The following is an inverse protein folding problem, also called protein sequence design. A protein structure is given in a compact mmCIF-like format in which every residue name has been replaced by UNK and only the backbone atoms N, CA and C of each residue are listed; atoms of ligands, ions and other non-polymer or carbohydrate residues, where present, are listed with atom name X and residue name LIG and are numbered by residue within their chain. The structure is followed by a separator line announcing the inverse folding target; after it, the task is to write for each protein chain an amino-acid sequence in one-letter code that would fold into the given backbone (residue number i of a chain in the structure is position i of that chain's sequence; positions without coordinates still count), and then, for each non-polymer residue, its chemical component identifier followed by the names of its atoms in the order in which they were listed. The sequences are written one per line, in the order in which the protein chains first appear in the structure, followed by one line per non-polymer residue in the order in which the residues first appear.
data_IF_259240694814
#
_entry.id   IF_259240694814
#
_cell.length_a   1.000
_cell.length_b   1.000
_cell.length_c   1.000
_cell.angle_alpha   90.00
_cell.angle_beta   90.00
_cell.angle_gamma   90.00
#
_symmetry.space_group_name_H-M   'P 1'
#
loop_
_entity.id
_entity.type
_entity.pdbx_description
1 polymer ?
#
# COMPACT_ATOMS: atom_id res chain seq x y z
N UNK A 1 9.64 19.05 -4.19
CA UNK A 1 8.71 18.53 -5.04
C UNK A 1 8.01 17.14 -3.80
N UNK A 2 7.00 17.65 -3.71
CA UNK A 2 6.32 16.65 -2.73
C UNK A 2 6.37 15.05 -2.98
N UNK A 3 6.27 14.16 -1.57
CA UNK A 3 6.44 12.90 -2.22
C UNK A 3 5.03 12.42 -1.62
N UNK A 4 4.24 11.53 -2.41
CA UNK A 4 2.88 10.97 -1.96
C UNK A 4 3.06 9.62 -2.29
N UNK A 5 2.73 8.89 -0.82
CA UNK A 5 2.79 7.33 -0.45
C UNK A 5 1.26 7.23 -0.41
N UNK A 6 1.08 6.05 -1.20
CA UNK A 6 -0.37 5.26 -1.24
C UNK A 6 -0.32 4.20 -1.11
N UNK A 7 -1.13 3.71 -0.66
CA UNK A 7 -1.55 2.20 -0.26
C UNK A 7 -2.88 1.76 -0.93
N UNK A 8 -3.28 1.15 -1.54
CA UNK A 8 -5.09 0.60 -2.11
C UNK A 8 -5.54 -0.76 -1.64
N UNK A 9 -6.23 -0.60 -1.17
CA UNK A 9 -6.86 -1.96 -0.36
C UNK A 9 -8.55 -2.37 -1.35
N UNK A 10 -8.08 -3.47 -2.03
CA UNK A 10 -8.95 -4.21 -3.10
C UNK A 10 -9.68 -5.74 -2.39
N UNK A 11 -11.08 -5.60 -3.17
CA UNK A 11 -11.49 -6.84 -3.13
C UNK A 11 -10.66 -7.88 -3.47
N UNK A 12 -10.18 -8.89 -2.53
CA UNK A 12 -9.62 -10.34 -2.98
C UNK A 12 -10.09 -11.73 -2.58
N UNK A 13 -10.24 -12.70 -3.26
CA UNK A 13 -10.28 -14.33 -2.48
C UNK A 13 -9.65 -15.19 -2.92
N UNK A 14 -10.10 -16.33 -2.28
CA UNK A 14 -9.51 -17.84 -2.84
C UNK A 14 -9.27 -18.04 -4.21
N UNK A 15 -9.79 -16.97 -5.06
CA UNK A 15 -9.40 -17.86 -6.80
C UNK A 15 -9.27 -16.64 -7.53
N UNK A 16 -9.21 -15.10 -6.60
CA UNK A 16 -9.11 -14.01 -7.44
C UNK A 16 -7.92 -13.36 -6.53
N UNK A 17 -6.78 -13.47 -6.67
CA UNK A 17 -5.93 -12.22 -6.31
C UNK A 17 -4.43 -12.06 -6.52
N UNK A 18 -3.89 -10.98 -6.64
CA UNK A 18 -2.00 -10.87 -7.41
C UNK A 18 -1.23 -12.12 -7.09
N UNK A 19 -1.83 -12.96 -6.15
CA UNK A 19 -0.98 -14.61 -6.36
C UNK A 19 -1.53 -15.24 -7.06
N UNK A 20 -2.47 -14.96 -7.82
CA UNK A 20 -2.75 -16.17 -8.21
C UNK A 20 -3.18 -15.54 -10.10
N UNK A 21 -2.94 -14.38 -10.03
CA UNK A 21 -3.13 -13.57 -11.32
C UNK A 21 -2.14 -12.71 -11.92
N UNK A 22 -2.07 -12.40 -13.08
CA UNK A 22 -1.24 -11.10 -13.54
C UNK A 22 -1.81 -10.11 -13.27
N UNK A 23 -1.20 -8.89 -13.15
CA UNK A 23 -1.61 -7.42 -12.46
C UNK A 23 -2.62 -7.22 -13.09
N UNK A 24 -2.23 -7.17 -15.04
CA UNK A 24 -3.27 -6.82 -15.88
C UNK A 24 -4.85 -7.45 -15.64
N UNK A 25 -4.90 -8.76 -15.79
CA UNK A 25 -5.53 -9.39 -15.39
C UNK A 25 -6.39 -8.92 -14.28
N UNK A 26 -5.97 -9.08 -13.25
CA UNK A 26 -6.26 -8.72 -11.67
C UNK A 26 -7.45 -7.61 -11.77
N UNK A 27 -6.30 -6.68 -12.76
CA UNK A 27 -7.40 -4.89 -12.75
C UNK A 27 -8.44 -4.51 -13.17
N UNK A 28 -8.01 -5.74 -14.76
CA UNK A 28 -9.63 -6.08 -15.61
C UNK A 28 -10.82 -6.62 -15.33
N UNK A 29 -10.78 -7.78 -14.27
CA UNK A 29 -11.60 -8.62 -13.94
C UNK A 29 -12.74 -7.85 -13.52
N UNK A 30 -14.12 -8.14 -13.92
CA UNK A 30 -15.51 -7.81 -13.23
C UNK A 30 -15.36 -7.44 -11.70
N UNK A 31 -15.01 -8.63 -11.30
CA UNK A 31 -14.35 -8.37 -9.97
C UNK A 31 -14.08 -7.45 -9.28
N UNK A 32 -13.04 -6.53 -9.75
CA UNK A 32 -12.24 -5.40 -8.94
C UNK A 32 -13.23 -4.69 -8.52
N UNK A 33 -12.73 -4.14 -7.19
CA UNK A 33 -13.15 -3.38 -6.27
C UNK A 33 -12.22 -2.45 -5.42
N UNK A 34 -12.15 -1.78 -5.18
CA UNK A 34 -11.21 -0.49 -4.28
C UNK A 34 -12.42 -0.71 -3.12
N UNK A 35 -12.35 -0.82 -1.79
CA UNK A 35 -12.44 -1.08 -0.69
C UNK A 35 -12.27 0.21 0.31
N UNK A 36 -10.77 0.76 -0.11
CA UNK A 36 -10.01 2.22 0.67
C UNK A 36 -8.61 2.57 -0.27
N UNK A 37 -8.53 3.82 -0.05
CA UNK A 37 -7.24 3.76 -0.03
C UNK A 37 -6.42 4.81 0.75
N UNK A 38 -5.33 4.59 1.25
CA UNK A 38 -4.93 5.61 2.30
C UNK A 38 -3.13 6.46 1.30
N UNK A 39 -3.75 7.56 1.61
CA UNK A 39 -2.30 8.59 1.07
C UNK A 39 -1.94 9.47 2.05
N UNK A 40 -0.75 9.82 2.00
CA UNK A 40 0.13 10.07 2.69
C UNK A 40 1.32 11.58 1.82
N UNK A 41 1.02 12.38 2.43
CA UNK A 41 1.73 13.72 1.35
C UNK A 41 2.79 14.26 2.23
N UNK A 42 4.34 14.22 2.06
CA UNK A 42 5.17 14.35 2.41
C UNK A 42 4.82 13.45 4.38
N UNK A 43 5.14 14.94 5.32
CA UNK A 43 5.03 14.18 6.80
C UNK A 43 3.55 14.74 7.29
N UNK A 44 3.16 14.63 6.10
CA UNK A 44 1.57 15.60 6.71
C UNK A 44 0.47 14.24 7.60
N UNK A 45 -0.59 13.94 7.88
CA UNK A 45 -1.22 13.29 8.49
C UNK A 45 -1.71 12.66 7.33
N UNK A 46 -1.73 10.90 7.24
CA UNK A 46 -2.18 9.78 6.42
C UNK A 46 -4.24 10.62 6.03
N UNK A 47 -4.08 10.19 4.77
CA UNK A 47 -5.36 10.59 4.64
C UNK A 47 -6.41 9.17 4.44
N UNK A 48 -7.45 8.69 4.69
CA UNK A 48 -8.01 7.65 3.90
C UNK A 48 -9.39 8.42 3.66
N UNK A 49 -9.59 7.04 2.28
CA UNK A 49 -11.02 7.20 1.12
C UNK A 49 -11.50 6.23 1.18
N UNK A 50 -13.09 6.36 1.41
CA UNK A 50 -13.55 4.69 1.09
C UNK A 50 -14.20 4.37 -0.02
N UNK A 51 -14.19 3.13 -0.34
CA UNK A 51 -15.06 3.16 -1.64
C UNK A 51 -14.22 3.94 -3.29
N UNK A 52 -14.60 3.40 -4.40
CA UNK A 52 -14.00 3.74 -5.89
C UNK A 52 -14.65 4.76 -5.84
N UNK A 53 -15.79 5.68 -5.78
CA UNK A 53 -16.06 7.26 -5.61
C UNK A 53 -15.32 7.86 -5.45
N UNK A 54 -14.45 7.67 -4.17
CA UNK A 54 -13.67 8.47 -2.90
C UNK A 54 -12.48 8.74 -3.84
N UNK A 55 -12.33 7.38 -3.67
CA UNK A 55 -10.86 6.94 -4.17
C UNK A 55 -10.31 7.60 -5.75
N UNK A 56 -11.42 7.83 -6.64
CA UNK A 56 -11.28 8.36 -7.63
C UNK A 56 -11.41 10.11 -7.70
N UNK A 57 -12.28 10.53 -6.98
CA UNK A 57 -11.90 11.97 -6.40
C UNK A 57 -10.63 12.23 -5.96
N UNK A 58 -10.19 11.53 -5.02
CA UNK A 58 -8.82 11.98 -4.55
C UNK A 58 -7.76 11.69 -5.58
N UNK A 59 -8.12 11.15 -6.38
CA UNK A 59 -6.60 10.48 -7.26
C UNK A 59 -6.99 11.97 -8.29
N UNK A 60 -8.41 12.66 -8.16
CA UNK A 60 -7.96 13.73 -9.10
C UNK A 60 -7.33 14.92 -8.56
N UNK A 61 -6.52 14.91 -7.99
CA UNK A 61 -5.43 16.08 -7.51
C UNK A 61 -4.34 16.72 -8.60
N UNK A 62 -5.05 16.32 -9.94
CA UNK A 62 -4.15 17.16 -11.09
C UNK A 62 -2.97 16.99 -11.01
N UNK A 63 -1.95 16.04 -10.24
CA UNK A 63 -1.22 15.97 -10.45
C UNK A 63 -0.58 14.98 -11.16
N UNK A 64 0.63 14.86 -12.32
CA UNK A 64 0.98 13.78 -12.78
C UNK A 64 1.96 13.46 -12.22
N UNK A 65 2.29 12.45 -11.77
CA UNK A 65 3.87 12.11 -10.87
C UNK A 65 4.97 11.81 -11.80
N UNK A 66 6.07 12.72 -11.34
CA UNK A 66 7.29 12.72 -12.10
C UNK A 66 7.83 11.54 -12.14
N UNK A 67 7.56 11.09 -11.07
CA UNK A 67 8.12 9.45 -11.52
C UNK A 67 7.75 8.63 -10.10
N UNK A 68 7.17 7.35 -10.26
CA UNK A 68 7.43 6.18 -9.51
C UNK A 68 8.33 5.75 -8.53
N UNK A 69 8.31 4.93 -7.36
CA UNK A 69 9.29 4.35 -6.69
C UNK A 69 8.25 3.45 -5.99
N UNK A 70 8.79 2.20 -6.38
CA UNK A 70 8.59 1.12 -5.34
C UNK A 70 9.52 0.50 -4.36
N UNK A 71 8.94 1.03 -3.22
CA UNK A 71 9.12 0.27 -1.76
C UNK A 71 10.16 -1.12 -1.95
N UNK A 72 8.96 -1.60 -2.40
CA UNK A 72 9.47 -3.54 -2.80
C UNK A 72 10.38 -3.72 -3.04
N UNK A 73 10.59 -2.85 -4.16
CA UNK A 73 11.88 -2.83 -5.53
C UNK A 73 13.11 -2.06 -4.23
N UNK A 74 13.23 -1.21 -3.56
CA UNK A 74 13.80 -0.77 -3.13
C UNK A 74 14.47 -1.62 -1.43
N UNK A 75 13.47 -2.00 -1.25
CA UNK A 75 14.09 -3.57 0.02
C UNK A 75 14.49 -4.49 -0.74
N UNK A 76 14.16 -4.86 -1.52
CA UNK A 76 14.38 -6.23 -2.12
C UNK A 76 16.34 -5.92 -2.89
N UNK A 77 16.41 -4.49 -3.13
CA UNK A 77 18.23 -4.41 -3.61
C UNK A 77 18.66 -4.05 -2.52
N UNK A 78 18.08 -3.47 -0.93
CA UNK A 78 18.79 -3.21 -0.10
C UNK A 78 19.01 -4.11 1.27
N UNK A 79 18.02 -4.96 1.46
CA UNK A 79 18.00 -5.72 2.61
C UNK A 79 17.48 -7.29 2.03
N UNK A 80 17.48 -7.77 1.44
CA UNK A 80 17.09 -8.78 1.00
C UNK A 80 18.39 -10.04 0.87
N UNK A 81 19.17 -9.67 0.86
CA UNK A 81 20.82 -10.28 1.17
C UNK A 81 20.59 -10.57 2.76
N UNK A 82 20.45 -9.79 3.45
CA UNK A 82 20.55 -9.45 5.01
C UNK A 82 19.30 -10.38 5.32
N UNK A 83 17.99 -10.25 5.31
CA UNK A 83 17.12 -10.72 5.97
C UNK A 83 16.08 -12.09 5.47
N UNK A 84 16.34 -12.38 4.17
CA UNK A 84 16.01 -13.01 2.87
C UNK A 84 14.48 -12.71 2.96
N UNK A 85 13.89 -11.33 3.45
CA UNK A 85 12.78 -11.63 2.92
C UNK A 85 12.00 -10.12 2.46
N UNK A 86 11.36 -9.52 2.00
CA UNK A 86 11.25 -8.34 1.70
C UNK A 86 9.73 -7.72 1.62
N UNK A 87 8.85 -8.72 2.16
CA UNK A 87 7.79 -7.91 2.82
C UNK A 87 7.69 -6.72 3.75
N UNK A 88 6.46 -5.93 3.54
CA UNK A 88 6.27 -4.92 4.33
C UNK A 88 6.46 -5.28 6.32
N UNK A 89 6.14 -6.26 6.15
CA UNK A 89 6.09 -6.59 8.33
C UNK A 89 7.50 -6.92 7.86
N UNK A 90 8.52 -7.93 7.32
CA UNK A 90 9.47 -7.94 7.82
C UNK A 90 10.32 -6.96 7.64
N UNK A 91 9.94 -5.54 6.61
CA UNK A 91 11.25 -5.11 6.30
C UNK A 91 11.02 -4.12 7.80
N UNK A 92 9.62 -3.32 7.87
CA UNK A 92 9.55 -2.59 8.89
C UNK A 92 9.55 -2.94 10.43
N UNK A 93 10.05 -4.36 10.27
CA UNK A 93 10.42 -5.07 11.96
C UNK A 93 11.77 -5.41 11.76
N UNK A 94 12.34 -5.36 10.64
CA UNK A 94 14.00 -5.23 10.72
C UNK A 94 14.75 -3.59 11.37
N UNK A 95 13.74 -2.74 10.65
CA UNK A 95 14.10 -1.42 10.71
C UNK A 95 13.92 -0.87 11.80
N UNK A 96 13.13 -1.54 12.77
CA UNK A 96 12.59 -1.05 13.93
C UNK A 96 11.35 0.00 13.50
N UNK A 97 10.47 0.64 12.97
CA UNK A 97 10.03 1.03 12.47
C UNK A 97 8.24 0.51 12.96
N UNK A 98 8.25 0.07 13.51
CA UNK A 98 6.82 -1.15 13.84
C UNK A 98 5.93 -2.15 13.40
N UNK A 99 4.75 -2.50 13.50
CA UNK A 99 4.54 -3.68 13.16
C UNK A 99 3.16 -3.75 12.29
N UNK A 100 3.38 -4.22 11.14
CA UNK A 100 2.13 -4.35 9.88
C UNK A 100 1.18 -5.19 11.04
N UNK A 101 -0.33 -4.36 10.74
CA UNK A 101 -1.53 -5.23 10.87
C UNK A 101 -2.28 -6.40 10.44
N UNK A 102 -2.84 -6.81 11.25
CA UNK A 102 -3.28 -8.20 10.65
C UNK A 102 -4.96 -8.57 9.87
N UNK A 103 -5.36 -7.11 9.91
CA UNK A 103 -6.74 -6.83 9.55
C UNK A 103 -6.87 -7.46 7.95
N UNK A 104 -6.06 -7.75 6.97
CA UNK A 104 -6.34 -7.89 6.08
C UNK A 104 -6.57 -9.54 6.13
N UNK A 105 -6.43 -10.23 6.97
CA UNK A 105 -6.85 -11.73 6.94
C UNK A 105 -8.39 -11.86 7.12
N UNK A 106 -9.32 -11.20 7.82
CA UNK A 106 -10.73 -10.94 7.99
C UNK A 106 -11.26 -10.22 6.84
N UNK A 107 -10.56 -9.87 5.76
CA UNK A 107 -11.30 -8.97 4.29
C UNK A 107 -11.68 -10.02 3.45
N UNK A 108 -10.89 -11.68 3.40
CA UNK A 108 -10.62 -12.43 2.16
C UNK A 108 -12.56 -12.72 2.23
N UNK A 109 -12.51 -12.31 0.82
CA UNK A 109 -13.58 -12.70 0.33
C UNK A 109 -14.63 -11.36 0.02
N UNK A 110 -14.66 -10.56 1.22
CA UNK A 110 -15.32 -9.53 1.61
C UNK A 110 -15.15 -8.57 -0.03
N UNK A 111 -16.17 -7.85 -0.12
CA UNK A 111 -16.74 -6.92 -0.88
C UNK A 111 -17.21 -5.43 0.22
N UNK A 112 -16.26 -4.10 0.03
CA UNK A 112 -17.30 -3.27 0.69
C UNK A 112 -18.48 -3.42 1.67
N UNK A 113 -19.69 -3.53 0.79
CA UNK A 113 -20.72 -4.01 1.14
C UNK A 113 -21.11 -4.99 2.22
N UNK A 114 -19.77 -5.74 2.00
CA UNK A 114 -19.81 -6.79 3.11
C UNK A 114 -19.61 -6.36 4.97
N UNK A 115 -18.78 -5.34 4.98
CA UNK A 115 -18.16 -4.94 6.19
C UNK A 115 -18.92 -4.51 7.12
N UNK A 116 -19.08 -4.85 8.31
CA UNK A 116 -19.40 -3.77 9.06
C UNK A 116 -19.01 -2.62 9.69
N UNK A 117 -19.52 -1.74 9.99
CA UNK A 117 -18.82 -0.78 10.54
C UNK A 117 -17.39 -0.57 11.28
N UNK A 118 -17.02 -1.55 12.00
CA UNK A 118 -16.19 -1.68 12.98
C UNK A 118 -15.09 -2.22 11.92
N UNK A 119 -15.77 -3.19 11.49
CA UNK A 119 -14.73 -4.00 10.09
C UNK A 119 -13.99 -3.31 9.40
N UNK A 120 -14.84 -2.61 9.41
CA UNK A 120 -14.34 -1.71 7.95
C UNK A 120 -13.16 -0.51 8.75
N UNK A 121 -13.89 0.57 9.71
CA UNK A 121 -13.00 1.09 10.58
C UNK A 121 -11.85 0.36 11.14
N UNK A 122 -11.29 -0.53 11.66
CA UNK A 122 -10.16 -1.55 11.31
C UNK A 122 -9.20 -1.69 10.02
N UNK A 123 -10.05 -1.76 8.89
CA UNK A 123 -9.66 -2.32 7.39
C UNK A 123 -8.71 -1.20 7.50
N UNK A 124 -9.65 0.42 7.25
CA UNK A 124 -8.80 1.50 6.82
C UNK A 124 -7.83 1.87 7.23
N UNK A 125 -8.03 1.78 9.04
CA UNK A 125 -7.03 2.21 9.60
C UNK A 125 -5.68 0.83 9.59
N UNK A 126 -6.18 -0.30 9.15
CA UNK A 126 -4.68 -0.88 8.82
C UNK A 126 -3.95 -0.27 7.18
N UNK A 127 -4.93 -0.06 6.64
CA UNK A 127 -4.50 0.85 5.37
C UNK A 127 -3.24 1.55 5.28
N UNK A 128 -4.15 2.86 6.68
CA UNK A 128 -3.50 3.80 6.98
C UNK A 128 -1.85 3.61 7.67
N UNK A 129 -1.62 2.44 8.17
CA UNK A 129 -0.41 2.17 8.72
C UNK A 129 0.12 1.19 8.22
N UNK A 130 -0.48 0.27 7.11
CA UNK A 130 0.65 0.28 6.21
C UNK A 130 1.66 1.42 4.98
N UNK A 131 0.34 2.54 4.84
CA UNK A 131 1.62 3.29 3.80
C UNK A 131 1.82 4.34 5.14
N UNK A 132 2.02 4.34 6.30
CA UNK A 132 2.50 5.29 7.16
C UNK A 132 3.90 4.42 7.26
N UNK A 133 3.85 3.21 7.36
CA UNK A 133 5.00 2.02 7.34
C UNK A 133 5.94 1.95 5.75
N UNK A 134 5.05 2.34 4.89
CA UNK A 134 6.04 2.17 3.66
C UNK A 134 6.81 3.31 3.55
N UNK A 135 5.97 4.99 3.86
CA UNK A 135 6.79 6.71 3.97
C UNK A 135 7.52 6.09 4.79
N UNK A 136 7.99 5.36 5.93
CA UNK A 136 9.02 4.82 6.56
C UNK A 136 10.26 4.65 6.43
N UNK A 137 9.93 3.47 5.69
CA UNK A 137 11.05 2.79 4.97
C UNK A 137 11.19 3.31 3.61
N UNK A 138 11.04 4.05 2.72
CA UNK A 138 11.32 4.60 1.69
C UNK A 138 12.36 6.29 2.70
N UNK A 139 11.67 6.89 3.53
CA UNK A 139 13.02 7.32 4.54
C UNK A 139 14.41 6.89 4.57
N UNK A 140 14.14 6.01 5.10
CA UNK A 140 15.58 4.91 5.81
C UNK A 140 15.82 4.82 3.91
N UNK A 141 15.38 4.28 2.98
CA UNK A 141 16.33 3.30 2.32
C UNK A 141 16.96 4.70 1.32
N UNK A 142 15.93 5.98 1.26
CA UNK A 142 16.70 6.75 -0.22
C UNK A 142 17.62 7.44 0.42
N UNK A 143 18.61 7.71 1.24
CA UNK A 143 19.85 8.20 1.90
C UNK A 143 20.97 6.89 1.16
N UNK A 144 20.11 5.73 0.81
CA UNK A 144 20.92 4.22 0.37
C UNK A 144 20.79 4.38 -0.26
N UNK A 145 19.94 4.68 -1.26
CA UNK A 145 19.66 4.24 -3.12
C UNK A 145 20.51 4.50 -3.78
N UNK A 146 20.87 4.28 -5.01
CA UNK A 146 21.83 4.93 -5.93
C UNK A 146 20.87 6.07 -6.34
N UNK A 147 21.90 7.31 -6.62
CA UNK A 147 21.07 8.47 -7.13
C UNK A 147 20.64 8.30 -8.67
N UNK A 148 21.28 7.84 -9.39
CA UNK A 148 21.50 7.07 -10.96
C UNK A 148 19.41 6.52 -10.97
N UNK A 149 18.98 5.57 -9.71
CA UNK A 149 18.13 5.35 -9.96
C UNK A 149 16.97 6.23 -9.12
N UNK A 150 17.40 7.35 -9.20
CA UNK A 150 16.06 8.44 -8.62
C UNK A 150 15.96 9.68 -9.50
N UNK A 151 16.20 9.45 -10.51
CA UNK A 151 16.30 10.07 -11.77
C UNK A 151 15.31 9.71 -12.82
#
# INVERSE_FOLDING_TARGET
MPIVTIDVETHYSSDYSLSRMKEADYLLDPRFEVICCAVKQDHAPTQAYVGQAEVARAWHFGHVPAMYLDTLSMARALTHATIGRSSLAAVASYLGLGQKGDAVVHALGKRLADFSPNDLVAYVQYCINDTDLCRAIFDRFVPRFPKSELR
#
